data_IF_187132395022
#
_entry.id   IF_187132395022
#
_cell.length_a   1.000
_cell.length_b   1.000
_cell.length_c   1.000
_cell.angle_alpha   90.00
_cell.angle_beta   90.00
_cell.angle_gamma   90.00
#
_symmetry.space_group_name_H-M   'P 1'
#
loop_
_entity.id
_entity.type
_entity.pdbx_description
1 polymer ?
#
# COMPACT_ATOMS: atom_id res chain seq x y z
N UNK A 1 -3.50 11.50 -70.21
CA UNK A 1 -4.94 10.54 -70.54
C UNK A 1 -4.72 9.68 -69.64
N UNK A 2 -5.09 10.41 -68.10
CA UNK A 2 -6.50 10.00 -67.80
C UNK A 2 -7.01 8.63 -67.78
N UNK A 3 -7.15 7.43 -66.76
CA UNK A 3 -7.41 6.21 -66.33
C UNK A 3 -8.07 6.58 -64.94
N UNK A 4 -9.16 6.55 -64.56
CA UNK A 4 -9.98 6.51 -63.20
C UNK A 4 -10.27 5.47 -62.81
N UNK A 5 -10.43 4.92 -61.27
CA UNK A 5 -10.62 4.14 -60.94
C UNK A 5 -11.47 4.88 -59.37
N UNK A 6 -12.72 4.83 -59.98
CA UNK A 6 -13.34 4.94 -58.73
C UNK A 6 -14.28 3.82 -57.50
N UNK A 7 -13.40 4.13 -56.66
CA UNK A 7 -14.80 3.96 -55.38
C UNK A 7 -14.94 3.15 -54.87
N UNK A 8 -14.65 2.75 -53.45
CA UNK A 8 -15.29 2.07 -52.05
C UNK A 8 -15.16 0.91 -51.58
N UNK A 9 -14.86 0.53 -50.60
CA UNK A 9 -14.94 -0.86 -49.31
C UNK A 9 -13.89 -0.23 -48.25
N UNK A 10 -15.02 -0.05 -47.79
CA UNK A 10 -14.83 -0.47 -45.97
C UNK A 10 -13.65 0.26 -45.66
N UNK A 11 -13.70 1.29 -44.28
CA UNK A 11 -12.91 1.48 -43.29
C UNK A 11 -13.61 0.30 -42.57
N UNK A 12 -12.85 -0.66 -41.77
CA UNK A 12 -13.30 -1.40 -40.89
C UNK A 12 -12.98 -0.57 -39.49
N UNK A 13 -13.74 -0.05 -38.80
CA UNK A 13 -13.73 0.12 -37.71
C UNK A 13 -13.20 -1.19 -37.22
N UNK A 14 -11.96 -0.93 -36.35
CA UNK A 14 -11.06 -1.81 -35.61
C UNK A 14 -11.91 -2.22 -34.19
N UNK A 15 -12.16 -3.19 -33.55
CA UNK A 15 -13.20 -3.24 -32.73
C UNK A 15 -13.29 -2.30 -31.59
N UNK A 16 -14.41 -1.97 -31.54
CA UNK A 16 -14.73 -1.00 -30.02
C UNK A 16 -14.02 -1.47 -28.80
N UNK A 17 -13.38 -0.21 -28.64
CA UNK A 17 -12.12 -0.55 -27.07
C UNK A 17 -13.54 -1.39 -26.01
N UNK A 18 -13.86 -2.82 -25.75
CA UNK A 18 -14.32 -2.91 -24.79
C UNK A 18 -14.11 -2.18 -23.12
N UNK A 19 -14.93 -1.11 -22.99
CA UNK A 19 -14.92 -0.25 -21.77
C UNK A 19 -14.22 -1.43 -20.56
N UNK A 20 -13.96 -1.18 -19.67
CA UNK A 20 -13.74 -2.22 -18.78
C UNK A 20 -14.65 -2.25 -17.88
N UNK A 21 -15.15 -3.31 -17.03
CA UNK A 21 -16.17 -3.71 -16.52
C UNK A 21 -16.06 -2.46 -15.20
N UNK A 22 -16.94 -1.81 -15.21
CA UNK A 22 -16.98 -0.73 -13.45
C UNK A 22 -16.79 -1.73 -12.67
N UNK A 23 -16.13 -0.60 -11.36
CA UNK A 23 -15.00 -1.34 -9.85
C UNK A 23 -16.89 -1.39 -9.43
N UNK A 24 -16.40 -2.32 -8.10
CA UNK A 24 -17.44 -2.49 -7.19
C UNK A 24 -17.71 -0.77 -6.14
N UNK A 25 -19.52 -0.75 -6.30
CA UNK A 25 -19.14 0.46 -5.97
C UNK A 25 -18.35 0.91 -4.80
N UNK A 26 -18.06 0.43 -3.32
CA UNK A 26 -17.08 0.47 -2.50
C UNK A 26 -15.68 0.41 -2.69
N UNK A 27 -15.33 0.15 -3.76
CA UNK A 27 -13.58 0.10 -4.75
C UNK A 27 -14.22 1.63 -5.68
N UNK A 28 -15.00 2.43 -5.85
CA UNK A 28 -15.28 3.60 -6.83
C UNK A 28 -15.23 4.40 -5.93
N UNK A 29 -16.10 4.51 -4.72
CA UNK A 29 -16.04 5.11 -3.41
C UNK A 29 -14.94 5.72 -2.86
N UNK A 30 -13.90 4.81 -2.70
CA UNK A 30 -12.51 4.92 -2.66
C UNK A 30 -11.54 5.21 -3.41
N UNK A 31 -11.47 4.91 -4.70
CA UNK A 31 -11.02 5.91 -5.48
C UNK A 31 -11.44 7.17 -5.69
N UNK A 32 -12.32 7.41 -5.33
CA UNK A 32 -13.23 9.18 -5.97
C UNK A 32 -12.53 9.43 -4.58
N UNK A 33 -12.38 9.08 -3.33
CA UNK A 33 -11.90 9.44 -2.07
C UNK A 33 -10.73 10.80 -2.17
N UNK A 34 -9.60 8.88 -3.32
CA UNK A 34 -8.15 9.02 -3.46
C UNK A 34 -7.84 10.18 -4.23
N UNK A 35 -9.14 10.36 -4.92
CA UNK A 35 -8.74 11.33 -6.06
C UNK A 35 -9.10 12.88 -5.58
N UNK A 36 -9.73 12.68 -4.61
CA UNK A 36 -10.35 14.00 -4.00
C UNK A 36 -8.83 14.45 -2.62
N UNK A 37 -7.87 13.41 -2.52
CA UNK A 37 -7.30 13.24 -1.28
C UNK A 37 -7.27 13.14 0.20
N UNK A 38 -8.56 12.26 0.43
CA UNK A 38 -9.62 12.16 1.52
C UNK A 38 -8.72 10.52 1.56
N UNK A 39 -8.20 10.61 2.04
CA UNK A 39 -7.51 8.67 2.39
C UNK A 39 -8.28 8.21 3.97
N UNK A 40 -8.92 9.36 4.67
CA UNK A 40 -9.70 8.70 5.54
C UNK A 40 -10.88 8.17 5.26
N UNK A 41 -11.76 9.29 4.30
CA UNK A 41 -13.15 8.20 3.65
C UNK A 41 -12.68 6.98 2.64
N UNK A 42 -11.37 7.21 2.07
CA UNK A 42 -11.31 5.89 1.16
C UNK A 42 -10.83 4.98 2.07
N UNK A 43 -9.88 4.84 3.23
CA UNK A 43 -9.86 3.85 4.05
C UNK A 43 -11.10 3.54 4.71
N UNK A 44 -12.13 4.11 4.56
CA UNK A 44 -13.57 3.49 5.56
C UNK A 44 -14.10 2.98 4.50
N UNK A 45 -14.39 3.59 3.24
CA UNK A 45 -14.34 2.70 1.91
C UNK A 45 -14.39 1.35 1.68
N UNK A 46 -12.79 0.98 1.77
CA UNK A 46 -12.05 -0.54 1.48
C UNK A 46 -12.34 -1.25 2.97
N UNK A 47 -12.49 -0.57 4.15
CA UNK A 47 -12.34 -1.49 5.48
C UNK A 47 -14.67 -1.57 4.95
N UNK A 48 -15.25 -1.07 4.76
CA UNK A 48 -16.64 -1.36 4.29
C UNK A 48 -17.11 -2.28 3.66
N UNK A 49 -16.00 -2.68 2.27
CA UNK A 49 -15.81 -3.34 1.04
C UNK A 49 -15.19 -4.78 2.15
N UNK A 50 -14.07 -4.66 2.76
CA UNK A 50 -13.88 -5.96 3.65
C UNK A 50 -15.09 -6.43 4.98
N UNK A 51 -15.64 -5.95 4.76
CA UNK A 51 -16.46 -6.28 6.05
C UNK A 51 -17.64 -7.11 5.16
N UNK A 52 -17.83 -6.27 4.11
CA UNK A 52 -19.13 -7.36 3.26
C UNK A 52 -18.02 -8.43 2.91
N UNK A 53 -16.78 -8.13 2.09
CA UNK A 53 -16.16 -9.68 1.53
C UNK A 53 -14.89 -9.40 2.30
N UNK A 54 -14.51 -10.16 3.50
CA UNK A 54 -13.26 -10.02 3.63
C UNK A 54 -12.21 -10.96 2.95
N UNK A 55 -12.18 -11.76 2.17
CA UNK A 55 -11.28 -12.27 0.87
C UNK A 55 -11.34 -11.35 -0.66
N UNK A 56 -11.48 -10.33 0.01
CA UNK A 56 -11.44 -9.49 -1.04
C UNK A 56 -9.62 -8.81 -0.96
N UNK A 57 -9.03 -9.48 -1.83
CA UNK A 57 -7.27 -8.99 -2.12
C UNK A 57 -6.77 -7.25 -2.16
N UNK A 58 -7.80 -7.01 -3.40
CA UNK A 58 -8.15 -5.55 -3.79
C UNK A 58 -8.27 -4.48 -2.86
N UNK A 59 -9.28 -4.99 -2.21
CA UNK A 59 -9.68 -3.67 -1.25
C UNK A 59 -8.79 -3.99 -0.09
N UNK A 60 -8.33 -5.36 0.22
CA UNK A 60 -7.06 -5.39 1.49
C UNK A 60 -5.70 -4.42 0.92
N UNK A 61 -5.50 -4.83 -0.10
CA UNK A 61 -4.22 -3.80 -0.96
C UNK A 61 -4.63 -2.41 -0.89
N UNK A 62 -5.42 -1.84 -0.91
CA UNK A 62 -6.41 -0.58 -1.42
C UNK A 62 -6.61 0.31 0.09
N UNK A 63 -6.96 -0.78 1.13
CA UNK A 63 -7.01 -0.36 2.70
C UNK A 63 -5.26 0.06 2.78
N UNK A 64 -4.67 -1.09 3.17
CA UNK A 64 -3.19 -0.68 3.80
C UNK A 64 -2.75 0.60 2.45
N UNK A 65 -2.76 0.79 0.79
CA UNK A 65 -1.84 1.39 0.74
C UNK A 65 -2.41 2.91 0.72
N UNK A 66 -4.15 2.98 1.29
CA UNK A 66 -4.62 4.54 1.84
C UNK A 66 -4.27 4.71 3.22
N UNK A 67 -4.26 4.17 4.08
CA UNK A 67 -3.70 4.20 5.55
C UNK A 67 -2.55 4.72 5.64
N UNK A 68 -1.75 3.83 4.74
CA UNK A 68 0.12 4.16 4.70
C UNK A 68 0.12 5.79 4.55
N UNK A 69 -0.56 6.42 3.29
CA UNK A 69 -0.59 7.46 2.50
C UNK A 69 -1.10 8.44 3.82
N UNK A 70 -1.92 8.20 4.02
CA UNK A 70 -3.09 8.99 5.44
C UNK A 70 -2.13 9.06 6.59
N UNK A 71 -1.05 8.73 6.71
CA UNK A 71 -0.08 8.90 7.67
C UNK A 71 1.52 9.44 7.57
N UNK A 72 1.72 9.19 6.21
CA UNK A 72 2.40 10.04 5.50
C UNK A 72 1.95 11.93 5.70
N UNK A 73 0.94 11.85 5.08
CA UNK A 73 0.20 13.24 4.53
C UNK A 73 0.37 13.83 6.04
N UNK A 74 0.33 13.41 7.09
CA UNK A 74 0.46 14.13 8.22
C UNK A 74 1.69 14.76 9.21
N UNK A 75 3.05 14.05 7.89
CA UNK A 75 4.33 14.51 8.07
C UNK A 75 4.92 15.74 7.62
N UNK A 76 5.46 16.65 7.78
CA UNK A 76 6.15 17.50 7.49
C UNK A 76 7.92 16.67 6.89
N UNK A 77 8.37 17.39 5.98
CA UNK A 77 9.71 17.18 5.74
C UNK A 77 10.62 17.36 7.17
N UNK A 78 10.32 18.00 7.77
CA UNK A 78 10.90 18.37 9.01
C UNK A 78 10.74 17.25 10.40
N UNK A 79 9.62 16.93 10.17
CA UNK A 79 9.12 15.53 11.00
C UNK A 79 9.64 14.46 10.48
N UNK A 80 9.48 14.06 9.34
CA UNK A 80 10.28 12.90 8.77
C UNK A 80 11.73 13.09 9.18
N UNK A 81 12.57 14.25 8.97
CA UNK A 81 13.85 13.99 9.08
C UNK A 81 14.30 13.89 10.64
N UNK A 82 13.68 14.31 11.19
CA UNK A 82 13.55 14.47 13.17
C UNK A 82 13.61 12.77 13.69
N UNK A 83 11.96 12.08 12.85
CA UNK A 83 12.07 10.72 13.08
C UNK A 83 13.08 9.78 12.31
N UNK A 84 13.83 10.01 11.60
CA UNK A 84 14.73 9.36 11.25
C UNK A 84 16.25 9.47 11.95
N UNK A 85 16.33 10.45 12.68
CA UNK A 85 17.22 10.90 14.08
C UNK A 85 16.83 9.84 14.71
N UNK A 86 16.01 10.62 15.36
CA UNK A 86 15.26 9.47 16.54
C UNK A 86 14.97 8.05 16.43
N UNK A 87 14.51 7.64 15.86
CA UNK A 87 15.11 6.38 15.53
C UNK A 87 16.41 5.04 15.18
N UNK A 88 17.44 6.02 15.41
CA UNK A 88 18.45 5.66 15.69
C UNK A 88 18.85 5.54 17.29
N UNK A 89 18.56 7.10 17.85
CA UNK A 89 18.83 7.64 18.79
C UNK A 89 17.47 6.31 19.87
N UNK A 90 16.55 5.49 19.44
CA UNK A 90 15.35 5.30 20.55
C UNK A 90 14.70 4.16 19.70
N UNK A 91 15.51 3.09 19.83
CA UNK A 91 15.55 1.59 19.00
C UNK A 91 14.41 1.09 19.78
N UNK A 92 13.47 1.24 20.36
CA UNK A 92 12.22 0.86 21.20
C UNK A 92 11.67 1.50 21.42
N UNK A 93 11.43 2.76 20.49
CA UNK A 93 10.50 3.54 20.67
C UNK A 93 9.51 3.24 19.56
N UNK A 94 8.29 2.37 19.72
CA UNK A 94 7.45 2.01 18.63
C UNK A 94 6.44 2.89 17.69
N UNK A 95 6.34 4.18 17.79
CA UNK A 95 5.70 5.15 16.77
C UNK A 95 6.55 5.76 15.81
N UNK A 96 8.13 6.06 16.71
CA UNK A 96 9.40 6.21 15.96
C UNK A 96 9.85 4.85 14.77
N UNK A 97 10.06 3.82 15.06
CA UNK A 97 10.39 3.27 14.48
C UNK A 97 9.02 2.46 13.17
N UNK A 98 7.89 2.39 13.24
CA UNK A 98 6.53 2.77 12.57
C UNK A 98 6.50 3.94 11.65
N UNK A 99 6.91 4.78 12.09
CA UNK A 99 6.95 5.90 11.57
C UNK A 99 8.11 6.19 10.02
N UNK A 100 8.96 5.69 10.84
CA UNK A 100 10.26 5.51 9.56
C UNK A 100 10.17 4.56 9.01
N UNK A 101 9.22 3.21 9.67
CA UNK A 101 9.05 1.73 8.28
C UNK A 101 8.28 2.77 7.05
N UNK A 102 7.38 3.39 7.45
CA UNK A 102 6.20 4.03 6.40
C UNK A 102 7.04 5.07 5.28
N UNK A 103 7.97 5.90 6.28
CA UNK A 103 8.90 6.69 5.17
C UNK A 103 9.87 6.01 4.25
N UNK A 104 9.96 4.68 4.75
CA UNK A 104 11.25 3.56 4.05
C UNK A 104 10.39 3.28 2.98
N UNK A 105 9.02 2.75 3.15
CA UNK A 105 8.31 2.32 2.28
C UNK A 105 7.80 2.99 1.03
N UNK A 106 7.79 4.68 1.65
CA UNK A 106 7.26 5.38 0.59
C UNK A 106 8.78 5.55 -0.45
N UNK A 107 9.74 5.61 0.41
CA UNK A 107 10.68 6.09 -0.56
C UNK A 107 11.38 5.02 -1.46
N UNK A 108 10.71 3.72 -1.59
CA UNK A 108 11.02 2.51 -1.87
C UNK A 108 12.27 1.89 -1.49
N UNK A 109 12.45 2.18 0.04
CA UNK A 109 13.43 1.44 1.13
C UNK A 109 13.14 -0.02 1.53
N UNK A 110 11.92 -0.65 1.13
CA UNK A 110 11.45 -1.58 1.34
C UNK A 110 11.97 -2.76 2.28
N UNK A 111 13.26 -3.04 2.26
CA UNK A 111 14.01 -4.29 3.10
C UNK A 111 14.50 -3.22 3.95
N UNK A 112 14.52 -2.09 4.12
CA UNK A 112 14.96 -1.75 5.33
C UNK A 112 14.14 -1.48 6.50
N UNK A 113 12.77 -0.71 5.87
CA UNK A 113 11.62 -0.64 6.91
C UNK A 113 11.29 -2.38 7.59
N UNK A 114 10.85 -3.32 6.24
CA UNK A 114 10.68 -4.77 6.79
C UNK A 114 11.83 -5.21 8.23
N UNK A 115 13.10 -5.03 7.90
CA UNK A 115 14.29 -5.27 8.77
C UNK A 115 13.92 -4.55 10.15
N UNK A 116 13.56 -3.51 9.93
CA UNK A 116 13.10 -2.20 11.04
C UNK A 116 12.55 -2.92 12.19
N UNK A 117 10.92 -3.33 11.57
CA UNK A 117 9.94 -3.56 12.49
C UNK A 117 10.18 -5.16 12.88
N UNK A 118 11.17 -5.83 12.13
CA UNK A 118 11.60 -7.43 12.46
C UNK A 118 12.37 -7.34 13.77
N UNK A 119 13.16 -6.61 13.60
CA UNK A 119 13.84 -5.79 14.76
C UNK A 119 13.72 -5.36 16.28
N UNK A 120 12.73 -4.49 15.99
CA UNK A 120 11.69 -3.74 16.74
C UNK A 120 10.85 -5.56 17.53
N UNK A 121 10.46 -6.07 16.87
CA UNK A 121 9.62 -7.27 17.00
C UNK A 121 10.15 -8.53 17.98
N UNK A 122 11.68 -8.26 17.73
CA UNK A 122 13.02 -9.40 18.01
C UNK A 122 13.23 -8.90 19.43
N UNK A 123 13.59 -7.80 19.72
CA UNK A 123 13.92 -6.98 20.86
C UNK A 123 12.92 -6.41 22.23
N UNK A 124 11.81 -6.52 21.64
CA UNK A 124 10.05 -6.43 22.10
C UNK A 124 9.27 -6.80 22.44
N UNK A 125 8.70 -6.58 23.80
CA UNK A 125 7.18 -8.05 24.57
C UNK A 125 6.31 -7.19 24.87
N UNK A 126 5.27 -7.68 24.85
CA UNK A 126 3.95 -7.15 24.94
C UNK A 126 3.06 -6.69 23.83
N UNK A 127 2.41 -5.56 24.36
CA UNK A 127 1.10 -5.28 23.38
C UNK A 127 1.80 -4.72 22.08
N UNK A 128 3.36 -3.74 22.46
CA UNK A 128 3.96 -3.02 21.08
C UNK A 128 4.41 -4.07 20.01
N UNK A 129 4.95 -5.06 20.59
CA UNK A 129 5.05 -6.49 19.68
C UNK A 129 3.79 -6.66 18.55
N UNK A 130 2.60 -6.57 18.76
CA UNK A 130 1.30 -6.74 18.15
C UNK A 130 1.63 -6.00 17.61
N UNK A 131 1.01 -4.72 17.65
CA UNK A 131 1.70 -3.09 17.09
C UNK A 131 1.85 -3.29 15.71
N UNK A 132 3.56 -3.51 16.32
CA UNK A 132 4.47 -3.68 15.28
C UNK A 132 4.11 -4.94 14.12
N UNK A 133 4.01 -6.40 14.45
CA UNK A 133 3.45 -7.31 13.78
C UNK A 133 2.29 -6.99 12.86
N UNK A 134 1.20 -6.22 13.41
CA UNK A 134 -0.24 -5.87 12.17
C UNK A 134 0.48 -5.09 11.50
N UNK A 135 1.36 -3.76 11.49
CA UNK A 135 1.88 -2.97 10.77
C UNK A 135 2.88 -3.58 9.68
N UNK A 136 3.49 -4.42 10.42
CA UNK A 136 4.20 -5.16 9.36
C UNK A 136 3.48 -6.15 8.30
N UNK A 137 2.54 -6.71 8.73
CA UNK A 137 1.71 -7.24 7.95
C UNK A 137 0.67 -6.15 6.55
N UNK A 138 0.60 -5.31 6.86
CA UNK A 138 -0.13 -3.97 6.40
C UNK A 138 0.64 -3.80 4.98
N UNK A 139 1.78 -3.42 5.46
CA UNK A 139 3.20 -3.01 4.94
C UNK A 139 3.58 -4.06 3.78
N UNK A 140 3.12 -5.17 3.63
CA UNK A 140 3.20 -6.66 3.05
C UNK A 140 2.14 -6.45 1.73
N UNK A 141 1.22 -6.11 2.21
CA UNK A 141 -0.36 -5.78 1.16
C UNK A 141 -0.05 -4.64 0.82
N UNK A 142 0.52 -3.90 0.85
CA UNK A 142 1.11 -2.37 0.39
C UNK A 142 2.21 -2.65 -0.95
N UNK A 143 3.48 -3.44 -0.62
CA UNK A 143 4.20 -4.17 -1.09
C UNK A 143 3.68 -4.86 -2.52
N UNK A 144 2.91 -5.81 -2.10
CA UNK A 144 2.13 -6.90 -2.81
C UNK A 144 2.67 -8.61 -1.96
N UNK A 145 1.70 -8.96 -1.58
CA UNK A 145 2.23 -10.23 -0.86
C UNK A 145 3.51 -11.76 -2.13
N UNK A 146 2.99 -11.27 -3.39
CA UNK A 146 3.86 -12.32 -4.12
C UNK A 146 5.29 -11.42 -4.84
N UNK A 147 5.73 -9.97 -3.70
CA UNK A 147 7.33 -9.63 -3.78
C UNK A 147 8.25 -10.63 -2.90
N UNK A 148 9.23 -10.83 -3.38
CA UNK A 148 10.36 -11.65 -2.85
C UNK A 148 10.80 -10.73 -1.68
N UNK A 149 10.49 -9.73 -1.70
CA UNK A 149 11.25 -9.20 0.20
C UNK A 149 10.29 -9.00 0.79
N UNK A 150 8.78 -9.49 0.77
CA UNK A 150 8.13 -9.92 1.58
C UNK A 150 7.78 -11.27 2.04
N UNK A 151 8.37 -11.95 1.22
CA UNK A 151 8.79 -13.58 1.31
C UNK A 151 9.67 -13.81 2.33
N UNK A 152 10.65 -13.03 2.04
CA UNK A 152 11.97 -13.03 2.77
C UNK A 152 11.62 -12.25 4.35
N UNK A 153 11.15 -11.50 4.30
CA UNK A 153 10.38 -10.79 5.42
C UNK A 153 9.61 -11.27 6.19
N UNK A 154 8.59 -12.46 6.01
CA UNK A 154 7.76 -13.38 6.42
C UNK A 154 8.77 -14.70 7.76
N UNK A 155 9.55 -14.78 6.44
CA UNK A 155 10.68 -15.91 7.51
C UNK A 155 11.57 -15.56 8.22
N UNK A 156 11.88 -14.36 8.48
CA UNK A 156 12.45 -13.18 9.60
C UNK A 156 11.80 -13.24 10.65
N UNK A 157 10.43 -12.58 10.16
CA UNK A 157 9.65 -12.33 11.56
C UNK A 157 8.96 -13.97 11.41
N UNK A 158 9.11 -14.97 11.47
CA UNK A 158 9.28 -16.31 12.03
C UNK A 158 10.15 -16.76 13.12
N UNK A 159 11.38 -16.19 12.19
CA UNK A 159 12.62 -16.26 13.55
C UNK A 159 12.80 -15.92 14.63
N UNK A 160 12.16 -14.41 14.47
CA UNK A 160 11.36 -13.34 15.66
C UNK A 160 10.44 -14.18 16.99
N UNK A 161 9.78 -14.44 16.71
CA UNK A 161 8.62 -15.41 17.29
C UNK A 161 8.49 -16.65 17.18
N UNK A 162 9.57 -17.77 17.46
CA UNK A 162 9.62 -19.01 17.89
C UNK A 162 11.17 -18.94 18.29
#
# INVERSE_FOLDING_TARGET
MAEANGVTGSIGAGPAAAEAPPLPPLHQAAFDAIEAGDYAAAASAYRQALAEKPADAEAKAGLAQVELMGRIELLTATDAEAMRQRAAEEPDDIEVQLTVADLDISGGHIEDAFNRIIAFIGRNFGPERETARVRLLELFDVVGIADQRVAKARQGLARVLF
#
